data_IF_751114306270
#
_entry.id   IF_751114306270
#
_cell.length_a   1.000
_cell.length_b   1.000
_cell.length_c   1.000
_cell.angle_alpha   90.00
_cell.angle_beta   90.00
_cell.angle_gamma   90.00
#
_symmetry.space_group_name_H-M   'P 1'
#
loop_
_entity.id
_entity.type
_entity.pdbx_description
1 polymer ?
#
# COMPACT_ATOMS: atom_id res chain seq x y z
N UNK A 1 22.71 -9.80 -3.33
CA UNK A 1 20.68 -9.65 -3.84
C UNK A 1 20.36 -11.20 -3.16
N UNK A 2 18.98 -10.98 -3.14
CA UNK A 2 18.20 -11.70 -2.55
C UNK A 2 17.56 -12.31 -3.45
N UNK A 3 16.53 -13.34 -3.11
CA UNK A 3 16.05 -13.94 -3.83
C UNK A 3 14.17 -13.50 -2.82
N UNK A 4 13.15 -13.36 -3.89
CA UNK A 4 12.07 -12.85 -3.37
C UNK A 4 10.89 -14.02 -4.11
N UNK A 5 9.47 -13.52 -3.42
CA UNK A 5 8.53 -14.89 -3.80
C UNK A 5 7.38 -14.00 -3.19
N UNK A 6 6.55 -13.16 -3.41
CA UNK A 6 5.20 -13.30 -3.12
C UNK A 6 4.11 -13.95 -3.46
N UNK A 7 2.94 -14.28 -2.07
CA UNK A 7 2.31 -15.26 -2.17
C UNK A 7 0.80 -14.99 -1.84
N UNK A 8 -0.29 -14.83 -2.37
CA UNK A 8 -1.56 -14.26 -2.40
C UNK A 8 -2.09 -15.57 -2.05
N UNK A 9 -3.20 -16.17 -1.08
CA UNK A 9 -3.77 -16.70 -0.46
C UNK A 9 -5.53 -16.76 -1.11
N UNK A 10 -5.24 -17.78 -1.76
CA UNK A 10 -6.70 -17.74 -3.14
C UNK A 10 -7.76 -18.02 -2.05
N UNK A 11 -8.70 -16.39 -2.31
CA UNK A 11 -9.95 -16.43 -1.27
C UNK A 11 -10.11 -17.16 -0.19
N UNK A 12 -9.32 -16.34 0.79
CA UNK A 12 -9.18 -16.65 2.23
C UNK A 12 -10.55 -16.49 2.80
N UNK A 13 -11.18 -15.78 3.42
CA UNK A 13 -11.92 -15.74 3.98
C UNK A 13 -13.30 -16.49 3.34
N UNK A 14 -13.45 -16.89 2.63
CA UNK A 14 -14.22 -18.11 2.09
C UNK A 14 -13.58 -19.38 2.03
N UNK A 15 -12.39 -19.84 2.37
CA UNK A 15 -11.87 -21.07 2.41
C UNK A 15 -11.62 -21.21 4.16
N UNK A 16 -12.01 -20.31 5.20
CA UNK A 16 -11.53 -20.38 6.48
C UNK A 16 -12.43 -21.88 6.68
N UNK A 17 -12.17 -23.35 7.70
CA UNK A 17 -12.67 -23.89 7.67
C UNK A 17 -13.13 -23.81 9.38
N UNK A 18 -14.35 -23.45 9.42
CA UNK A 18 -15.41 -23.22 10.53
C UNK A 18 -14.91 -24.26 12.24
N UNK A 19 -14.70 -25.12 11.70
CA UNK A 19 -14.32 -26.64 12.62
C UNK A 19 -12.81 -26.32 13.37
N UNK A 20 -12.14 -26.08 12.61
CA UNK A 20 -10.83 -25.52 12.78
C UNK A 20 -10.61 -24.25 13.20
N UNK A 21 -11.70 -22.74 12.31
CA UNK A 21 -11.40 -21.74 13.31
C UNK A 21 -12.26 -21.25 14.67
N UNK A 22 -13.58 -22.73 14.93
CA UNK A 22 -13.55 -22.60 16.57
C UNK A 22 -12.28 -23.30 17.33
N UNK A 23 -11.62 -24.11 16.82
CA UNK A 23 -10.72 -24.97 17.31
C UNK A 23 -9.43 -23.85 18.41
N UNK A 24 -9.08 -22.83 17.33
CA UNK A 24 -8.18 -22.39 17.23
C UNK A 24 -8.65 -20.80 17.96
N UNK A 25 -9.77 -20.20 18.46
CA UNK A 25 -10.64 -19.46 18.87
C UNK A 25 -10.87 -20.12 20.24
N UNK A 26 -11.14 -20.98 20.85
CA UNK A 26 -11.12 -21.94 21.94
C UNK A 26 -9.76 -21.82 22.79
N UNK A 27 -9.10 -22.14 21.70
CA UNK A 27 -7.19 -22.11 22.22
C UNK A 27 -6.88 -20.69 22.67
N UNK A 28 -7.58 -19.83 21.93
CA UNK A 28 -6.74 -18.09 22.05
C UNK A 28 -7.40 -17.80 23.03
N UNK A 29 -8.91 -17.82 22.98
CA UNK A 29 -9.85 -17.76 24.12
C UNK A 29 -9.29 -17.90 25.76
N UNK A 30 -9.06 -18.92 25.89
CA UNK A 30 -8.12 -19.82 26.74
C UNK A 30 -6.90 -19.18 27.31
N UNK A 31 -5.82 -18.82 26.39
CA UNK A 31 -4.92 -17.76 26.58
C UNK A 31 -4.88 -16.83 27.18
N UNK A 32 -6.24 -15.66 26.46
CA UNK A 32 -6.18 -14.35 26.70
C UNK A 32 -6.64 -14.39 28.32
N UNK A 33 -7.92 -15.55 28.74
CA UNK A 33 -7.57 -15.54 30.26
C UNK A 33 -7.18 -15.17 31.46
N UNK A 34 -5.36 -15.61 30.59
CA UNK A 34 -3.85 -15.54 31.38
C UNK A 34 -3.38 -13.73 31.29
N UNK A 35 -3.54 -12.88 30.32
CA UNK A 35 -3.25 -11.95 30.09
C UNK A 35 -4.61 -10.80 30.46
N UNK A 36 -6.16 -11.13 30.14
CA UNK A 36 -6.89 -9.94 30.23
C UNK A 36 -7.22 -9.50 31.52
N UNK A 37 -6.90 -7.77 31.44
CA UNK A 37 -7.15 -7.66 32.87
C UNK A 37 -8.78 -6.97 33.13
N UNK A 38 -9.98 -7.42 31.82
CA UNK A 38 -11.09 -7.23 32.13
C UNK A 38 -11.70 -8.96 32.33
N UNK A 39 -12.46 -9.04 32.89
CA UNK A 39 -13.24 -9.82 32.90
C UNK A 39 -13.87 -10.65 31.60
N UNK A 40 -14.41 -11.36 31.32
CA UNK A 40 -15.10 -11.56 30.09
C UNK A 40 -15.51 -13.41 30.23
N UNK A 41 -16.84 -13.83 30.12
CA UNK A 41 -16.94 -15.09 30.28
C UNK A 41 -16.67 -15.88 28.77
N UNK A 42 -15.64 -16.51 28.71
CA UNK A 42 -15.11 -17.87 27.68
C UNK A 42 -16.29 -18.15 27.02
N UNK A 43 -17.16 -18.93 27.91
CA UNK A 43 -18.26 -19.90 27.04
C UNK A 43 -19.52 -18.88 26.53
N UNK A 44 -19.74 -17.90 26.70
CA UNK A 44 -20.04 -16.70 25.89
C UNK A 44 -19.63 -16.63 24.21
N UNK A 45 -18.75 -16.46 24.36
CA UNK A 45 -17.69 -15.52 23.57
C UNK A 45 -17.67 -16.76 22.31
N UNK A 46 -17.28 -18.26 22.81
CA UNK A 46 -17.06 -19.10 22.39
C UNK A 46 -18.39 -19.38 21.37
N UNK A 47 -19.73 -19.69 22.37
CA UNK A 47 -20.86 -19.65 21.83
C UNK A 47 -21.35 -18.26 20.71
N UNK A 48 -21.37 -17.30 20.79
CA UNK A 48 -21.51 -16.41 20.23
C UNK A 48 -20.40 -16.63 18.95
N UNK A 49 -19.58 -16.89 18.71
CA UNK A 49 -18.66 -17.04 17.60
C UNK A 49 -19.03 -18.06 16.37
N UNK A 50 -19.76 -19.65 17.48
CA UNK A 50 -20.47 -20.62 16.82
C UNK A 50 -21.72 -19.82 16.66
N UNK A 51 -22.48 -19.41 17.12
CA UNK A 51 -23.62 -18.88 16.50
C UNK A 51 -23.45 -18.09 15.34
N UNK A 52 -22.85 -16.64 15.22
CA UNK A 52 -22.32 -16.25 14.46
C UNK A 52 -21.72 -16.85 12.69
N UNK A 53 -20.67 -17.95 12.66
CA UNK A 53 -20.52 -18.93 12.10
C UNK A 53 -21.62 -19.73 11.38
N UNK A 54 -22.01 -19.85 11.83
CA UNK A 54 -24.06 -21.16 11.92
C UNK A 54 -25.17 -20.48 11.26
N UNK A 55 -24.96 -19.09 11.43
CA UNK A 55 -26.54 -18.66 11.67
C UNK A 55 -26.05 -17.28 10.76
N UNK A 56 -25.40 -17.25 9.58
CA UNK A 56 -25.01 -16.02 8.80
C UNK A 56 -25.86 -16.16 7.40
N UNK A 57 -26.58 -15.26 7.50
CA UNK A 57 -27.94 -15.70 6.46
C UNK A 57 -27.80 -13.72 5.72
N UNK A 58 -27.74 -14.21 4.46
CA UNK A 58 -27.31 -13.23 3.23
C UNK A 58 -29.17 -13.29 2.62
N UNK A 59 -29.74 -12.41 2.59
CA UNK A 59 -30.95 -12.00 1.73
C UNK A 59 -30.70 -11.10 0.28
N UNK A 60 -30.48 -12.29 -1.14
CA UNK A 60 -30.77 -11.77 -2.41
C UNK A 60 -31.52 -12.35 -3.47
N UNK A 61 -32.10 -11.73 -3.87
CA UNK A 61 -33.21 -11.81 -5.06
C UNK A 61 -34.41 -11.81 -4.29
N UNK A 62 -34.53 -11.77 -2.96
CA UNK A 62 -35.64 -11.95 -2.38
C UNK A 62 -35.73 -13.52 -1.50
N UNK A 63 -34.46 -14.17 -1.97
CA UNK A 63 -33.94 -15.55 -1.30
C UNK A 63 -33.71 -15.17 -0.24
N UNK A 64 -33.00 -16.46 0.93
CA UNK A 64 -32.50 -16.51 2.06
C UNK A 64 -31.23 -17.40 1.47
N UNK A 65 -30.08 -17.23 1.67
CA UNK A 65 -29.25 -18.27 1.89
C UNK A 65 -28.47 -17.94 3.07
N UNK A 66 -28.07 -19.63 3.24
CA UNK A 66 -26.52 -19.47 4.42
C UNK A 66 -25.08 -19.87 4.16
N UNK A 67 -24.77 -19.01 4.41
CA UNK A 67 -22.84 -19.62 4.61
C UNK A 67 -22.53 -20.85 5.25
N UNK A 68 -21.91 -21.95 5.00
CA UNK A 68 -21.50 -22.98 5.65
C UNK A 68 -20.34 -23.21 5.40
N UNK A 69 -19.68 -22.27 4.37
CA UNK A 69 -17.92 -22.35 4.63
C UNK A 69 -17.42 -20.88 4.82
N UNK A 70 -16.51 -20.52 5.39
CA UNK A 70 -15.35 -19.69 5.41
C UNK A 70 -16.31 -18.40 6.28
N UNK A 71 -15.88 -17.03 6.31
CA UNK A 71 -16.19 -16.02 7.19
C UNK A 71 -16.84 -15.04 6.14
N UNK A 72 -17.96 -14.04 6.70
CA UNK A 72 -18.07 -13.39 5.61
C UNK A 72 -17.80 -12.06 5.52
N UNK A 73 -17.12 -11.28 4.18
CA UNK A 73 -16.56 -10.25 3.80
C UNK A 73 -17.72 -9.43 4.22
N UNK A 74 -16.96 -7.89 5.43
CA UNK A 74 -17.83 -6.82 5.37
C UNK A 74 -17.84 -6.93 7.23
N UNK A 75 -18.21 -8.46 7.73
CA UNK A 75 -18.45 -8.44 9.28
C UNK A 75 -17.47 -7.65 10.08
N UNK A 76 -17.40 -6.63 11.30
CA UNK A 76 -16.26 -5.99 11.83
C UNK A 76 -15.33 -7.27 12.17
N UNK A 77 -15.54 -8.40 12.38
CA UNK A 77 -14.48 -8.96 13.05
C UNK A 77 -13.96 -10.43 12.32
N UNK A 78 -14.22 -10.16 10.91
CA UNK A 78 -14.07 -11.49 10.31
C UNK A 78 -12.70 -10.68 9.46
N UNK A 79 -11.99 -10.00 9.76
CA UNK A 79 -10.70 -10.03 9.52
C UNK A 79 -9.43 -10.07 10.55
N UNK A 80 -10.63 -10.05 11.64
CA UNK A 80 -9.16 -10.33 12.80
C UNK A 80 -9.44 -12.05 13.12
N UNK A 81 -10.70 -12.81 12.64
CA UNK A 81 -11.05 -13.70 12.65
C UNK A 81 -9.98 -14.76 11.35
N UNK A 82 -9.75 -14.32 10.20
CA UNK A 82 -9.07 -14.69 9.27
C UNK A 82 -7.50 -14.86 9.85
N UNK A 83 -7.01 -13.50 10.44
CA UNK A 83 -5.72 -12.80 11.06
C UNK A 83 -5.34 -14.27 12.04
N UNK A 84 -6.13 -14.42 12.67
CA UNK A 84 -5.95 -15.78 13.70
C UNK A 84 -5.81 -16.85 13.15
N UNK A 85 -6.76 -17.31 12.24
CA UNK A 85 -6.79 -18.86 11.63
C UNK A 85 -5.24 -18.79 10.63
N UNK A 86 -4.80 -18.11 10.47
CA UNK A 86 -3.74 -17.69 9.66
C UNK A 86 -2.69 -17.81 10.46
N UNK A 87 -2.71 -17.32 11.68
CA UNK A 87 -1.60 -17.15 12.40
C UNK A 87 -1.25 -18.29 13.13
N UNK A 88 -2.44 -19.28 13.31
CA UNK A 88 -2.32 -20.59 13.46
C UNK A 88 -1.78 -21.04 12.11
N UNK A 89 -2.13 -21.18 11.12
CA UNK A 89 -1.37 -21.86 10.19
C UNK A 89 -0.03 -21.46 9.80
N UNK A 90 0.88 -20.61 10.06
CA UNK A 90 1.75 -19.74 9.96
C UNK A 90 2.70 -20.74 11.20
N UNK A 91 2.02 -20.77 12.75
CA UNK A 91 2.89 -21.76 13.44
C UNK A 91 2.62 -23.08 13.14
N UNK A 92 1.84 -24.03 12.34
CA UNK A 92 1.93 -24.85 12.03
C UNK A 92 2.76 -25.45 11.12
N UNK A 93 3.86 -26.58 11.04
CA UNK A 93 4.87 -26.70 10.73
C UNK A 93 6.11 -26.32 10.40
N UNK A 94 7.11 -26.53 9.38
CA UNK A 94 8.38 -25.82 9.12
C UNK A 94 8.76 -24.62 9.44
N UNK A 95 7.59 -24.17 8.64
CA UNK A 95 7.07 -22.85 8.31
C UNK A 95 8.01 -21.54 9.07
N UNK A 96 6.82 -22.20 10.58
CA UNK A 96 6.90 -20.84 11.74
C UNK A 96 8.38 -21.06 12.32
N UNK A 97 9.98 -21.43 11.69
CA UNK A 97 10.81 -21.01 11.86
C UNK A 97 11.37 -19.75 10.92
N UNK A 98 10.52 -19.56 10.10
CA UNK A 98 11.19 -18.17 8.95
C UNK A 98 10.06 -16.96 9.42
N UNK A 99 9.02 -17.04 10.10
CA UNK A 99 8.53 -15.54 10.39
C UNK A 99 8.84 -14.95 11.16
N UNK A 100 9.20 -13.81 10.35
CA UNK A 100 9.70 -12.53 11.39
C UNK A 100 9.19 -11.94 12.69
N UNK A 101 10.17 -12.08 13.33
CA UNK A 101 9.45 -11.67 15.05
C UNK A 101 10.49 -10.79 15.47
N UNK A 102 10.16 -9.55 15.91
CA UNK A 102 10.56 -8.40 16.30
C UNK A 102 11.85 -8.54 17.42
N UNK A 103 11.75 -9.41 18.10
CA UNK A 103 12.02 -9.93 19.16
C UNK A 103 13.43 -11.01 19.40
N UNK A 104 12.97 -11.55 17.80
CA UNK A 104 14.94 -12.50 17.42
C UNK A 104 15.88 -11.43 17.33
N UNK A 105 15.77 -10.40 17.78
CA UNK A 105 17.08 -9.60 17.36
C UNK A 105 18.33 -9.93 18.36
N UNK A 106 18.49 -10.50 19.90
CA UNK A 106 19.36 -10.41 20.97
C UNK A 106 19.56 -11.67 20.36
N UNK A 107 19.45 -12.90 20.26
CA UNK A 107 19.22 -14.31 21.20
C UNK A 107 20.10 -15.42 19.84
N UNK A 108 21.07 -15.11 19.09
CA UNK A 108 22.05 -15.77 18.00
C UNK A 108 22.36 -14.93 17.42
N UNK A 109 24.23 -14.61 18.07
CA UNK A 109 25.43 -14.56 17.35
C UNK A 109 26.11 -15.30 17.03
N UNK A 110 25.11 -16.43 15.82
CA UNK A 110 25.65 -17.87 15.54
C UNK A 110 25.00 -17.95 14.58
N UNK A 111 23.67 -17.62 13.67
CA UNK A 111 23.52 -17.69 12.50
C UNK A 111 22.86 -16.58 11.54
N UNK A 112 23.28 -16.43 10.73
CA UNK A 112 23.31 -15.45 9.52
C UNK A 112 21.59 -16.15 9.00
N UNK A 113 20.61 -15.30 9.34
CA UNK A 113 19.09 -15.65 8.75
C UNK A 113 19.48 -15.59 7.02
N UNK A 114 19.27 -17.13 6.88
CA UNK A 114 19.55 -17.14 4.86
C UNK A 114 18.32 -17.25 4.96
N UNK A 115 16.73 -17.08 5.18
CA UNK A 115 15.48 -16.70 4.30
C UNK A 115 14.31 -16.17 5.84
N UNK A 116 13.48 -15.68 4.99
CA UNK A 116 12.78 -15.15 6.37
C UNK A 116 11.37 -14.50 5.82
N UNK A 117 10.12 -15.11 6.54
CA UNK A 117 8.66 -14.60 5.76
C UNK A 117 8.45 -13.36 6.50
N UNK A 118 7.35 -12.24 5.99
CA UNK A 118 6.42 -11.07 6.32
C UNK A 118 5.18 -11.77 5.99
N UNK A 119 4.48 -11.45 6.61
CA UNK A 119 2.85 -11.81 6.64
C UNK A 119 2.42 -10.71 6.77
N UNK A 120 1.12 -10.29 5.53
CA UNK A 120 0.11 -8.83 6.16
C UNK A 120 -1.15 -9.98 5.89
N UNK A 121 -1.90 -10.15 6.45
CA UNK A 121 -3.15 -10.86 6.06
C UNK A 121 -3.32 -11.96 5.29
N UNK A 122 -3.67 -12.05 4.33
CA UNK A 122 -3.78 -13.01 2.99
C UNK A 122 -2.16 -13.18 2.32
N UNK A 123 -1.63 -12.00 2.10
CA UNK A 123 -0.53 -11.39 1.44
C UNK A 123 1.08 -12.02 2.22
N UNK A 124 1.74 -12.82 1.54
CA UNK A 124 3.24 -13.36 2.00
C UNK A 124 3.86 -12.44 1.33
N UNK A 125 5.48 -12.36 2.40
CA UNK A 125 6.46 -12.30 1.26
C UNK A 125 7.33 -13.27 1.64
N UNK A 126 8.06 -14.17 1.18
CA UNK A 126 9.55 -14.59 1.35
C UNK A 126 10.38 -14.41 0.94
N UNK A 127 11.68 -14.11 1.77
CA UNK A 127 13.19 -13.29 1.29
C UNK A 127 14.17 -14.60 1.50
N UNK A 128 14.97 -14.92 0.65
CA UNK A 128 16.00 -15.60 0.74
C UNK A 128 17.82 -15.61 0.47
N UNK A 129 18.48 -15.60 0.70
CA UNK A 129 19.45 -15.72 0.49
C UNK A 129 19.81 -16.36 -1.10
N UNK A 130 19.75 -17.28 -1.51
CA UNK A 130 19.55 -18.72 -2.24
C UNK A 130 18.07 -18.76 -3.19
N UNK A 131 18.09 -19.14 -4.02
CA UNK A 131 17.28 -19.24 -4.49
C UNK A 131 16.91 -21.40 -4.16
N UNK A 132 17.41 -22.07 -3.87
CA UNK A 132 17.10 -23.10 -3.04
C UNK A 132 16.87 -23.05 -1.62
N UNK A 133 17.28 -22.36 -1.25
CA UNK A 133 16.41 -21.77 -0.06
C UNK A 133 15.50 -20.79 0.01
N UNK A 134 14.81 -20.08 -1.14
CA UNK A 134 13.76 -19.59 -1.33
C UNK A 134 12.52 -20.81 -1.57
N UNK A 135 12.82 -21.82 -2.51
CA UNK A 135 12.26 -23.14 -2.50
C UNK A 135 11.36 -23.57 -1.59
N UNK A 136 12.44 -23.64 -0.63
CA UNK A 136 12.43 -24.61 0.58
C UNK A 136 11.56 -23.86 1.60
N UNK A 137 11.57 -22.77 1.66
CA UNK A 137 10.74 -21.92 2.37
C UNK A 137 9.66 -21.47 1.56
N UNK A 138 8.75 -21.65 0.52
CA UNK A 138 7.51 -21.57 -0.38
C UNK A 138 7.01 -23.23 0.04
N UNK A 139 7.51 -23.95 0.21
CA UNK A 139 7.44 -25.30 0.19
C UNK A 139 6.43 -25.79 1.35
N UNK A 140 7.53 -25.36 2.81
CA UNK A 140 6.90 -24.79 3.74
C UNK A 140 5.67 -24.29 4.48
N UNK A 141 5.77 -23.21 3.56
CA UNK A 141 4.39 -22.66 3.62
C UNK A 141 3.40 -23.05 3.03
N UNK A 142 3.19 -23.39 2.07
CA UNK A 142 2.26 -24.41 1.29
C UNK A 142 2.10 -25.45 1.75
N UNK A 143 2.75 -26.47 2.80
CA UNK A 143 2.25 -27.36 3.52
C UNK A 143 1.19 -26.80 4.59
N UNK A 144 2.52 -25.61 5.14
CA UNK A 144 1.29 -25.20 6.10
C UNK A 144 -0.08 -24.74 5.75
N UNK A 145 0.01 -24.05 4.64
CA UNK A 145 -1.42 -23.59 3.96
C UNK A 145 -2.28 -24.30 4.22
N UNK A 146 -2.06 -25.38 3.24
CA UNK A 146 -2.35 -26.75 3.21
C UNK A 146 -3.28 -27.51 3.87
N UNK A 147 -2.14 -27.75 5.39
CA UNK A 147 -3.34 -28.22 6.48
C UNK A 147 -3.93 -27.26 7.09
N UNK A 148 -4.26 -26.30 6.82
CA UNK A 148 -5.38 -25.64 6.78
C UNK A 148 -6.87 -25.41 5.87
N UNK A 149 -6.36 -26.21 4.69
CA UNK A 149 -7.63 -26.34 3.59
C UNK A 149 -7.21 -24.91 2.89
N UNK A 150 -6.39 -24.22 3.46
CA UNK A 150 -5.70 -23.00 2.49
C UNK A 150 -5.29 -22.94 1.01
N UNK A 151 -5.05 -22.15 -0.09
CA UNK A 151 -4.29 -22.61 -1.13
C UNK A 151 -3.59 -20.91 -1.57
N UNK A 152 -2.03 -21.53 -2.01
CA UNK A 152 -1.96 -20.23 -2.61
C UNK A 152 -2.54 -19.75 -4.35
N UNK A 153 -2.91 -18.26 -4.57
CA UNK A 153 -3.19 -17.71 -5.86
C UNK A 153 -2.08 -17.76 -7.01
N UNK A 154 -1.84 -19.01 -7.65
CA UNK A 154 -0.97 -19.07 -8.61
C UNK A 154 -0.67 -17.96 -9.98
N UNK A 155 -1.84 -17.03 -9.83
CA UNK A 155 -1.96 -16.37 -10.59
C UNK A 155 -1.55 -14.97 -10.62
N UNK A 156 -1.70 -14.60 -9.15
CA UNK A 156 -0.89 -13.80 -8.38
C UNK A 156 0.15 -13.49 -7.95
N UNK A 157 1.13 -15.07 -7.83
CA UNK A 157 2.34 -15.30 -7.41
C UNK A 157 3.99 -14.49 -8.04
N UNK A 158 3.99 -13.43 -7.38
CA UNK A 158 5.77 -13.03 -8.29
C UNK A 158 6.86 -13.12 -7.55
N UNK A 159 7.69 -13.56 -8.38
CA UNK A 159 9.01 -13.90 -7.86
C UNK A 159 10.22 -13.35 -8.93
N UNK A 160 11.41 -13.74 -8.51
CA UNK A 160 12.15 -13.08 -9.04
C UNK A 160 13.37 -14.18 -9.33
N UNK A 161 12.91 -15.51 -9.45
CA UNK A 161 13.99 -16.67 -9.19
C UNK A 161 14.26 -16.80 -11.04
N UNK A 162 13.39 -16.43 -11.99
CA UNK A 162 14.12 -17.00 -12.90
C UNK A 162 14.94 -15.84 -13.38
N UNK A 163 15.74 -16.51 -13.87
CA UNK A 163 16.98 -15.81 -14.37
C UNK A 163 17.21 -14.91 -15.35
N UNK A 164 16.56 -13.61 -15.47
CA UNK A 164 16.43 -12.31 -16.76
C UNK A 164 17.81 -11.78 -15.97
N UNK A 165 18.44 -10.58 -17.09
CA UNK A 165 19.15 -10.03 -17.30
C UNK A 165 18.91 -8.88 -16.24
N UNK A 166 17.56 -8.59 -16.31
CA UNK A 166 17.46 -7.51 -15.55
C UNK A 166 16.77 -7.95 -13.94
N UNK A 167 17.12 -7.13 -12.99
CA UNK A 167 16.30 -7.90 -11.65
C UNK A 167 14.99 -7.31 -11.42
N UNK A 168 14.40 -8.24 -11.77
CA UNK A 168 12.79 -8.74 -11.40
C UNK A 168 12.50 -8.25 -9.92
N UNK A 169 11.74 -7.44 -9.90
CA UNK A 169 11.02 -6.43 -8.80
C UNK A 169 10.20 -7.24 -8.04
N UNK A 170 9.42 -7.29 -6.44
CA UNK A 170 8.72 -7.81 -6.76
C UNK A 170 7.49 -6.89 -5.50
N UNK A 171 5.94 -7.18 -6.28
CA UNK A 171 4.93 -6.15 -6.45
C UNK A 171 4.78 -6.91 -4.38
N UNK A 172 4.78 -5.99 -3.14
CA UNK A 172 4.09 -6.44 -2.20
C UNK A 172 3.20 -4.88 -1.33
N UNK A 173 2.26 -4.90 -1.21
CA UNK A 173 1.64 -4.12 -0.02
C UNK A 173 1.93 -2.66 -1.01
N UNK A 174 1.43 -2.67 -2.48
CA UNK A 174 1.71 -1.36 -3.08
C UNK A 174 2.89 -0.64 -3.37
N UNK A 175 4.21 -1.04 -3.05
CA UNK A 175 5.55 -1.09 -3.06
C UNK A 175 6.02 -2.32 -4.09
N UNK A 176 7.13 -1.79 -4.67
CA UNK A 176 7.70 -2.68 -5.40
C UNK A 176 9.25 -2.73 -5.04
N UNK A 177 9.81 -3.76 -4.60
CA UNK A 177 11.04 -4.51 -4.02
C UNK A 177 11.92 -4.97 -4.64
N UNK A 178 12.83 -4.65 -5.01
CA UNK A 178 14.02 -5.04 -5.44
C UNK A 178 14.88 -6.18 -4.65
N UNK A 179 15.60 -6.88 -5.66
CA UNK A 179 16.57 -7.84 -5.10
C UNK A 179 18.05 -7.56 -4.30
N UNK A 180 17.96 -6.38 -4.19
CA UNK A 180 18.84 -5.43 -3.02
C UNK A 180 17.73 -5.53 -1.50
N UNK A 181 16.53 -5.52 -1.92
CA UNK A 181 15.86 -5.09 -0.64
C UNK A 181 15.96 -3.63 -0.48
N UNK A 182 15.63 -2.58 -2.24
CA UNK A 182 15.49 -1.49 -1.75
C UNK A 182 14.12 -1.43 -2.11
N UNK A 183 13.40 -0.08 -1.57
CA UNK A 183 12.04 0.00 -1.59
C UNK A 183 11.57 0.83 -3.27
N UNK A 184 10.67 0.24 -4.07
CA UNK A 184 10.63 1.30 -5.17
C UNK A 184 8.82 1.82 -4.92
N UNK A 185 8.50 2.90 -5.50
CA UNK A 185 7.48 3.29 -5.30
C UNK A 185 6.71 2.60 -6.75
N UNK A 186 5.23 2.05 -7.24
CA UNK A 186 4.87 1.28 -7.92
C UNK A 186 5.29 2.04 -9.17
N UNK A 187 5.42 1.51 -10.39
CA UNK A 187 5.43 1.96 -11.66
C UNK A 187 3.64 2.50 -12.30
N UNK A 188 3.91 3.70 -12.65
CA UNK A 188 2.80 4.51 -13.29
C UNK A 188 2.68 4.20 -14.72
N UNK A 189 1.86 3.29 -15.26
CA UNK A 189 1.44 3.25 -16.66
C UNK A 189 0.08 4.77 -16.94
N UNK A 190 1.17 5.50 -17.56
CA UNK A 190 0.37 7.15 -17.85
C UNK A 190 -0.14 6.13 -19.45
N UNK A 191 -1.02 5.65 -19.64
CA UNK A 191 -1.85 5.50 -21.05
C UNK A 191 -2.43 6.67 -21.02
N UNK A 192 -3.18 6.47 -22.40
CA UNK A 192 -3.68 8.00 -23.09
C UNK A 192 -5.34 8.00 -22.76
N UNK A 193 -5.76 6.72 -21.58
CA UNK A 193 -7.42 6.43 -21.61
C UNK A 193 -7.35 5.50 -20.41
N UNK A 194 -6.41 5.82 -19.37
CA UNK A 194 -6.80 5.05 -18.34
C UNK A 194 -8.19 5.80 -17.13
N UNK A 195 -9.25 5.19 -17.62
CA UNK A 195 -10.75 5.57 -17.21
C UNK A 195 -10.26 4.54 -15.97
N UNK A 196 -9.97 5.16 -14.72
CA UNK A 196 -10.28 4.16 -13.71
C UNK A 196 -11.62 4.26 -12.84
N UNK A 197 -11.84 3.08 -12.98
CA UNK A 197 -13.40 2.73 -12.66
C UNK A 197 -13.94 3.36 -11.26
N UNK A 198 -12.93 3.53 -10.18
CA UNK A 198 -13.43 4.49 -9.47
C UNK A 198 -13.06 6.10 -9.03
N UNK A 199 -13.34 6.35 -10.36
CA UNK A 199 -13.65 8.31 -10.56
C UNK A 199 -14.80 8.07 -10.02
N UNK A 200 -14.84 8.39 -8.55
CA UNK A 200 -15.80 8.58 -7.64
C UNK A 200 -16.65 10.07 -8.74
N UNK A 201 -17.94 10.52 -7.63
CA UNK A 201 -18.37 11.36 -8.34
C UNK A 201 -17.66 13.04 -8.85
N UNK A 202 -17.74 13.62 -9.96
CA UNK A 202 -16.90 14.65 -10.23
C UNK A 202 -16.64 15.58 -9.02
N UNK A 203 -15.42 16.12 -8.96
CA UNK A 203 -15.19 16.91 -7.81
C UNK A 203 -15.33 17.91 -7.81
N UNK A 204 -15.73 18.75 -7.30
CA UNK A 204 -15.49 20.35 -7.33
C UNK A 204 -13.78 20.72 -7.15
N UNK A 205 -14.05 21.92 -7.54
CA UNK A 205 -12.60 22.44 -7.66
C UNK A 205 -11.70 22.17 -6.19
N UNK A 206 -12.76 23.37 -5.38
CA UNK A 206 -12.03 23.57 -4.02
C UNK A 206 -11.56 21.78 -3.55
N UNK A 207 -12.09 20.73 -3.86
CA UNK A 207 -11.97 19.51 -3.32
C UNK A 207 -10.63 18.72 -4.05
N UNK A 208 -10.74 18.78 -5.21
CA UNK A 208 -10.00 18.41 -5.91
C UNK A 208 -8.05 18.89 -5.43
N UNK A 209 -8.35 20.47 -4.95
CA UNK A 209 -7.41 21.06 -4.90
C UNK A 209 -7.12 20.06 -2.96
N UNK A 210 -8.02 20.12 -2.70
CA UNK A 210 -7.91 19.74 -1.17
C UNK A 210 -7.13 18.29 -0.66
N UNK A 211 -7.72 17.32 -2.25
CA UNK A 211 -7.26 15.85 -2.39
C UNK A 211 -5.86 15.79 -2.15
N UNK A 212 -5.61 16.80 -3.41
CA UNK A 212 -4.09 16.77 -4.34
C UNK A 212 -2.99 17.21 -2.51
N UNK A 213 -3.87 18.42 -2.09
CA UNK A 213 -2.48 18.70 -0.87
C UNK A 213 -2.30 17.74 -0.07
N UNK A 214 -3.74 17.09 0.71
CA UNK A 214 -3.98 16.15 1.49
C UNK A 214 -3.26 14.79 0.95
N UNK A 215 -3.56 14.69 -0.17
CA UNK A 215 -2.63 13.23 -0.80
C UNK A 215 -1.42 13.19 -0.60
N UNK A 216 -0.49 13.57 -1.06
CA UNK A 216 0.98 14.28 -1.02
C UNK A 216 1.53 14.53 0.25
N UNK A 217 0.63 14.54 1.41
CA UNK A 217 0.72 14.57 2.95
C UNK A 217 0.87 13.16 3.53
N UNK A 218 -0.03 12.31 3.20
CA UNK A 218 -1.28 11.24 3.95
C UNK A 218 -0.55 10.19 4.30
N UNK A 219 0.02 9.76 3.33
CA UNK A 219 1.25 8.53 2.73
C UNK A 219 2.49 8.50 3.52
N UNK A 220 2.21 8.13 4.81
CA UNK A 220 3.21 7.70 5.55
C UNK A 220 4.44 7.10 4.84
N UNK A 221 4.32 6.15 3.71
CA UNK A 221 5.13 5.09 3.14
C UNK A 221 6.13 6.00 2.01
N UNK A 222 5.32 7.51 1.53
CA UNK A 222 6.50 7.90 0.70
C UNK A 222 7.94 8.81 1.47
N UNK A 223 8.10 9.18 2.70
CA UNK A 223 8.94 9.28 3.22
C UNK A 223 9.82 8.47 3.29
N UNK A 224 9.24 7.14 3.93
CA UNK A 224 9.62 5.73 4.09
C UNK A 224 10.85 5.17 2.89
N UNK A 225 10.05 5.49 1.44
CA UNK A 225 10.49 5.13 0.89
C UNK A 225 11.99 5.97 -0.41
N UNK A 226 11.51 7.24 0.18
CA UNK A 226 12.30 8.08 -0.67
C UNK A 226 13.71 8.31 0.61
N UNK A 227 13.58 8.24 1.90
CA UNK A 227 14.42 8.48 3.02
C UNK A 227 15.09 7.05 3.68
N UNK A 228 14.57 5.85 2.59
CA UNK A 228 15.43 4.88 3.09
C UNK A 228 16.84 4.85 3.00
N UNK A 229 17.87 4.28 4.05
CA UNK A 229 19.02 4.06 4.17
C UNK A 229 19.88 3.30 2.72
N UNK A 230 18.80 2.43 2.09
CA UNK A 230 19.41 2.28 0.64
C UNK A 230 19.86 3.48 -0.53
N UNK A 231 18.43 4.41 -0.36
CA UNK A 231 18.70 5.83 -1.20
C UNK A 231 19.99 6.79 -0.77
N UNK A 232 20.43 6.69 0.92
CA UNK A 232 21.71 7.17 1.11
C UNK A 232 23.14 6.86 0.40
N UNK A 233 22.99 5.26 -0.13
CA UNK A 233 23.89 5.03 -0.53
C UNK A 233 23.91 4.71 -1.89
N UNK A 234 22.85 4.62 -2.08
CA UNK A 234 22.79 4.76 -4.27
C UNK A 234 21.82 5.30 -4.31
N UNK A 235 22.29 6.47 -5.22
CA UNK A 235 21.70 7.97 -5.91
C UNK A 235 20.45 7.50 -7.02
N UNK A 236 20.78 6.04 -7.60
CA UNK A 236 20.18 5.36 -8.40
C UNK A 236 18.15 5.44 -8.00
N UNK A 237 18.75 4.48 -7.19
CA UNK A 237 16.96 4.20 -6.04
C UNK A 237 16.39 5.34 -5.41
N UNK A 238 17.02 6.35 -5.43
CA UNK A 238 16.35 7.96 -5.09
C UNK A 238 15.75 8.50 -6.28
N UNK A 239 16.78 8.51 -7.32
CA UNK A 239 16.41 9.21 -8.94
C UNK A 239 15.18 8.48 -8.93
N UNK A 240 15.07 7.21 -8.85
CA UNK A 240 13.56 6.59 -9.55
C UNK A 240 12.54 6.71 -8.77
N UNK A 241 12.76 6.55 -7.28
CA UNK A 241 11.15 7.24 -6.39
C UNK A 241 11.14 8.31 -7.03
N UNK A 242 11.82 9.75 -7.04
CA UNK A 242 11.83 10.87 -7.61
C UNK A 242 11.04 10.76 -8.88
N UNK A 243 11.47 9.90 -9.81
CA UNK A 243 11.03 10.42 -11.02
C UNK A 243 9.36 9.64 -11.00
N UNK A 244 9.07 8.26 -9.96
CA UNK A 244 7.60 7.38 -10.40
C UNK A 244 6.71 8.49 -9.12
N UNK A 245 7.24 9.27 -8.47
CA UNK A 245 6.29 10.44 -7.47
C UNK A 245 6.00 11.46 -8.51
N UNK A 246 6.87 11.95 -9.21
CA UNK A 246 6.14 12.81 -10.18
C UNK A 246 5.40 12.15 -11.45
N UNK A 247 5.51 10.84 -11.62
CA UNK A 247 4.03 10.40 -12.74
C UNK A 247 3.10 9.95 -11.77
N UNK A 248 3.20 9.47 -10.74
CA UNK A 248 2.04 9.45 -9.49
C UNK A 248 1.32 11.36 -9.47
N UNK A 249 2.44 11.96 -9.22
CA UNK A 249 1.44 13.63 -9.42
C UNK A 249 1.20 13.07 -10.54
N UNK A 250 1.29 13.33 -11.44
CA UNK A 250 0.16 13.93 -12.95
C UNK A 250 -0.67 13.05 -13.19
N UNK A 251 -0.70 11.78 -12.06
CA UNK A 251 -1.81 11.26 -12.74
C UNK A 251 -2.67 11.12 -11.72
N UNK A 252 -2.44 11.88 -10.60
CA UNK A 252 -3.81 12.26 -9.37
C UNK A 252 -4.32 13.96 -10.00
N UNK A 253 -3.21 14.54 -10.53
CA UNK A 253 -3.60 15.84 -11.37
C UNK A 253 -4.97 15.31 -12.32
N UNK A 254 -4.41 14.25 -13.13
CA UNK A 254 -5.37 13.99 -14.64
C UNK A 254 -6.66 13.26 -13.58
N UNK A 255 -6.68 12.55 -12.66
CA UNK A 255 -7.48 11.90 -12.08
C UNK A 255 -8.86 12.67 -11.08
N UNK A 256 -8.31 13.55 -10.71
CA UNK A 256 -8.76 14.82 -10.01
C UNK A 256 -9.43 15.87 -10.92
N UNK A 257 -8.33 16.42 -11.68
CA UNK A 257 -8.90 17.81 -12.29
C UNK A 257 -9.32 17.80 -13.14
N UNK A 258 -8.96 16.19 -14.18
CA UNK A 258 -9.79 16.44 -16.09
C UNK A 258 -11.04 16.26 -15.51
N UNK A 259 -11.49 15.49 -14.41
CA UNK A 259 -13.37 15.01 -14.69
C UNK A 259 -13.84 16.41 -13.92
N UNK A 260 -13.37 17.64 -13.28
CA UNK A 260 -13.62 18.30 -12.27
C UNK A 260 -14.35 19.34 -13.54
N UNK A 261 -16.25 19.49 -13.06
CA UNK A 261 -17.05 20.35 -13.89
C UNK A 261 -16.89 21.68 -13.75
N UNK A 262 -15.40 22.23 -13.46
CA UNK A 262 -15.09 23.40 -13.37
C UNK A 262 -14.08 23.63 -13.93
N UNK A 263 -13.60 22.65 -14.65
CA UNK A 263 -12.07 22.41 -15.38
C UNK A 263 -12.18 23.88 -15.82
N UNK A 264 -12.25 23.75 -17.25
CA UNK A 264 -12.12 25.03 -18.04
C UNK A 264 -12.11 26.25 -17.57
N UNK A 265 -13.11 26.44 -16.93
CA UNK A 265 -13.04 28.00 -16.31
C UNK A 265 -11.50 28.00 -15.20
N UNK A 266 -11.28 27.14 -14.25
CA UNK A 266 -10.45 26.89 -13.67
C UNK A 266 -9.21 27.08 -13.77
N UNK A 267 -8.54 26.54 -14.94
CA UNK A 267 -7.68 25.95 -15.73
C UNK A 267 -7.30 27.41 -16.77
N UNK A 268 -8.28 28.15 -17.21
CA UNK A 268 -7.96 28.91 -17.88
C UNK A 268 -7.44 30.35 -16.74
N UNK A 269 -7.60 30.27 -15.58
CA UNK A 269 -7.67 31.17 -14.19
C UNK A 269 -6.11 31.10 -13.77
N UNK A 270 -5.12 32.82 -14.95
CA UNK A 270 -3.41 32.52 -13.87
C UNK A 270 -3.44 32.27 -12.32
N UNK A 271 -4.75 32.72 -11.63
CA UNK A 271 -4.65 32.68 -10.44
C UNK A 271 -4.96 31.91 -9.45
N UNK A 272 -5.97 30.73 -10.34
CA UNK A 272 -6.27 29.23 -9.37
C UNK A 272 -5.31 27.96 -10.12
N UNK A 273 -4.36 28.31 -11.30
CA UNK A 273 -3.64 27.40 -11.97
C UNK A 273 -2.17 27.51 -10.99
N UNK A 274 -1.78 28.96 -10.67
CA UNK A 274 -0.66 29.21 -10.30
C UNK A 274 -0.35 28.50 -9.04
N UNK A 275 -1.87 28.54 -7.88
CA UNK A 275 -2.11 28.03 -6.63
C UNK A 275 -1.80 26.85 -6.83
N UNK A 276 -2.66 26.04 -7.86
CA UNK A 276 -2.44 24.53 -8.19
C UNK A 276 -0.85 24.12 -8.39
N UNK A 277 -0.03 24.86 -9.10
CA UNK A 277 1.29 24.63 -9.31
C UNK A 277 2.19 24.95 -8.03
N UNK A 278 1.89 25.55 -7.18
CA UNK A 278 2.46 25.61 -5.93
C UNK A 278 2.09 24.57 -5.21
N UNK A 279 0.85 24.31 -4.96
CA UNK A 279 0.15 23.24 -3.92
C UNK A 279 1.30 21.94 -4.52
N UNK A 280 1.19 21.48 -5.96
CA UNK A 280 2.13 20.49 -6.10
C UNK A 280 4.01 20.54 -6.03
N UNK A 281 4.04 21.76 -6.30
CA UNK A 281 5.65 22.21 -6.05
C UNK A 281 6.03 21.79 -4.95
N UNK A 282 5.72 22.87 -3.46
CA UNK A 282 5.66 22.76 -2.09
C UNK A 282 5.73 21.57 -1.83
N UNK A 283 4.68 20.15 -2.28
CA UNK A 283 4.36 19.19 -1.62
C UNK A 283 5.39 17.96 -2.21
N UNK A 284 6.20 18.43 -3.17
CA UNK A 284 7.20 17.29 -3.85
C UNK A 284 8.22 18.01 -2.56
N UNK A 285 8.52 19.45 -3.09
CA UNK A 285 9.54 20.06 -2.26
C UNK A 285 9.95 19.60 -0.93
N UNK A 286 8.58 19.33 0.08
CA UNK A 286 8.66 18.88 1.47
C UNK A 286 9.03 17.18 1.39
N UNK A 287 8.99 16.42 0.21
CA UNK A 287 9.58 14.89 0.32
C UNK A 287 10.82 14.74 0.16
N UNK A 288 11.70 15.72 -0.13
CA UNK A 288 12.92 15.22 -0.51
C UNK A 288 13.94 16.48 0.04
N UNK A 289 15.10 16.04 1.15
CA UNK A 289 15.92 16.58 1.27
C UNK A 289 17.18 17.26 0.08
N UNK A 290 16.93 16.72 -0.80
CA UNK A 290 17.77 16.58 -2.14
C UNK A 290 16.73 18.02 -3.07
N UNK A 291 17.67 19.14 -3.53
CA UNK A 291 17.14 19.92 -4.54
C UNK A 291 17.08 18.89 -6.05
N UNK A 292 17.73 18.41 -6.16
CA UNK A 292 17.86 17.41 -7.81
C UNK A 292 16.71 16.38 -7.37
N UNK A 293 16.68 16.15 -6.51
CA UNK A 293 15.67 15.61 -6.74
C UNK A 293 14.11 15.84 -6.96
N UNK A 294 13.58 17.02 -6.59
CA UNK A 294 12.78 17.68 -6.66
C UNK A 294 12.42 18.19 -8.10
N UNK A 295 13.80 18.31 -8.39
CA UNK A 295 14.00 18.88 -10.13
C UNK A 295 13.51 17.81 -10.79
N UNK A 296 14.11 16.49 -10.52
CA UNK A 296 13.72 14.88 -11.56
C UNK A 296 11.98 14.55 -11.16
N UNK A 297 11.54 14.76 -9.94
CA UNK A 297 10.24 14.66 -9.74
C UNK A 297 9.33 15.44 -10.69
N UNK A 298 9.41 16.88 -10.31
CA UNK A 298 8.39 17.65 -11.67
C UNK A 298 8.91 17.59 -12.65
N UNK A 299 10.48 17.51 -13.12
CA UNK A 299 10.12 17.05 -14.85
C UNK A 299 9.65 15.57 -15.21
N UNK A 300 9.52 14.51 -14.50
CA UNK A 300 8.63 13.60 -15.09
C UNK A 300 6.90 13.72 -14.68
N UNK A 301 6.70 14.74 -13.14
CA UNK A 301 5.18 15.16 -13.52
C UNK A 301 5.09 16.29 -15.07
N UNK A 302 5.94 16.96 -15.30
CA UNK A 302 5.34 17.79 -16.68
C UNK A 302 5.59 17.20 -17.73
N UNK A 303 6.54 16.27 -17.70
CA UNK A 303 6.47 15.18 -18.81
C UNK A 303 5.54 14.20 -18.96
N UNK A 304 5.01 13.77 -18.11
CA UNK A 304 3.16 12.86 -17.94
C UNK A 304 1.98 14.01 -18.19
N UNK A 305 2.09 15.27 -17.63
CA UNK A 305 1.14 16.73 -18.29
C UNK A 305 1.16 16.84 -19.96
N UNK A 306 2.48 16.95 -20.35
CA UNK A 306 2.55 17.28 -21.13
C UNK A 306 1.42 16.32 -22.49
N UNK A 307 1.29 15.23 -22.06
CA UNK A 307 0.89 14.19 -23.37
C UNK A 307 -0.59 14.81 -23.26
N UNK A 308 -1.18 15.96 -22.34
CA UNK A 308 -2.62 16.98 -22.63
C UNK A 308 -2.29 18.15 -22.50
N UNK A 309 -1.22 18.62 -23.08
CA UNK A 309 -0.62 19.62 -23.23
C UNK A 309 -1.51 20.96 -23.99
N UNK A 310 -2.72 21.35 -24.57
CA UNK A 310 -3.77 21.49 -24.58
C UNK A 310 -4.23 21.81 -23.63
N UNK A 311 -4.86 21.03 -22.47
CA UNK A 311 -5.83 21.27 -21.31
C UNK A 311 -4.68 21.66 -20.36
N UNK A 312 -3.51 21.81 -19.94
CA UNK A 312 -2.80 21.84 -18.88
C UNK A 312 -1.51 23.05 -19.35
N UNK A 313 -1.74 24.05 -20.46
CA UNK A 313 -1.27 24.55 -21.01
C UNK A 313 -0.67 25.82 -19.92
N UNK A 314 -1.18 26.09 -19.33
CA UNK A 314 -1.13 27.27 -18.03
C UNK A 314 0.08 26.80 -16.67
N UNK A 315 -0.88 25.81 -16.47
CA UNK A 315 -0.29 24.43 -15.21
C UNK A 315 0.86 23.95 -15.56
N UNK A 316 1.63 23.66 -16.68
CA UNK A 316 3.00 23.48 -17.34
C UNK A 316 4.01 24.54 -17.34
N UNK A 317 3.05 26.18 -17.73
CA UNK A 317 3.99 27.24 -17.62
C UNK A 317 4.38 27.32 -16.11
N UNK A 318 3.57 27.28 -15.45
CA UNK A 318 3.85 27.50 -14.38
C UNK A 318 5.15 26.50 -12.96
N UNK A 319 4.45 25.35 -13.79
CA UNK A 319 5.76 24.00 -13.25
C UNK A 319 6.99 24.07 -13.28
N UNK A 320 7.23 25.12 -14.61
CA UNK A 320 8.73 25.32 -14.92
C UNK A 320 8.94 26.42 -14.88
N UNK A 321 8.18 27.33 -13.82
CA UNK A 321 8.77 28.88 -13.41
C UNK A 321 9.70 28.76 -12.22
N UNK A 322 10.89 28.90 -12.73
CA UNK A 322 12.29 28.90 -11.78
C UNK A 322 12.11 30.35 -10.35
N UNK A 323 11.14 30.87 -10.54
CA UNK A 323 10.60 31.67 -9.48
C UNK A 323 9.77 30.56 -8.11
N UNK A 324 9.02 30.21 -8.80
CA UNK A 324 8.38 29.21 -7.87
C UNK A 324 9.22 27.82 -7.50
N UNK A 325 9.81 27.41 -8.04
CA UNK A 325 10.85 26.32 -7.88
C UNK A 325 11.62 27.00 -6.74
N UNK A 326 12.55 28.42 -6.77
CA UNK A 326 13.15 28.42 -6.07
C UNK A 326 12.48 28.67 -4.08
N UNK A 327 11.22 29.23 -4.99
CA UNK A 327 10.34 29.52 -3.60
C UNK A 327 9.75 28.37 -2.39
N UNK A 328 9.56 27.16 -3.47
CA UNK A 328 9.42 26.20 -3.19
C UNK A 328 10.75 25.41 -2.24
N UNK A 329 11.77 25.66 -2.54
CA UNK A 329 13.03 24.35 -2.02
C UNK A 329 13.71 25.42 -0.74
N UNK A 330 13.16 26.12 -0.20
CA UNK A 330 13.41 27.39 0.89
C UNK A 330 12.46 27.13 1.78
N UNK A 331 11.41 26.35 1.97
CA UNK A 331 10.57 26.04 2.85
C UNK A 331 10.74 25.09 3.78
N UNK A 332 10.98 24.97 5.06
CA UNK A 332 11.47 24.47 6.31
C UNK A 332 9.93 23.45 6.16
N UNK A 333 10.28 22.41 6.26
CA UNK A 333 8.79 21.30 6.50
C UNK A 333 7.96 21.57 7.63
N UNK A 334 7.97 21.85 8.60
CA UNK A 334 7.15 22.52 9.77
C UNK A 334 5.85 23.55 8.73
N UNK A 335 6.33 24.65 7.93
CA UNK A 335 5.46 25.84 7.41
C UNK A 335 4.42 24.92 6.69
N UNK A 336 3.70 24.16 7.35
CA UNK A 336 2.60 23.06 6.31
C UNK A 336 1.10 24.65 6.73
N UNK A 337 1.11 25.50 7.65
CA UNK A 337 0.62 26.31 7.93
C UNK A 337 -0.36 27.06 6.93
N UNK A 338 0.94 27.54 5.89
CA UNK A 338 -0.04 28.36 4.77
C UNK A 338 -0.87 27.91 4.36
N UNK A 339 -0.70 26.47 3.70
CA UNK A 339 -1.46 25.65 3.22
C UNK A 339 -3.20 25.82 3.99
N UNK A 340 -3.42 25.83 4.88
CA UNK A 340 -4.81 25.81 6.19
C UNK A 340 -5.41 26.92 5.84
N UNK A 341 -4.09 28.57 5.86
CA UNK A 341 -4.34 29.94 5.88
C UNK A 341 -4.66 29.81 4.57
N UNK A 342 -4.64 29.52 2.90
CA UNK A 342 -4.85 29.11 1.84
C UNK A 342 -6.49 28.61 2.02
N UNK A 343 -6.70 28.10 2.03
CA UNK A 343 -8.16 26.41 1.98
C UNK A 343 -9.14 27.34 2.85
N UNK A 344 -8.60 28.27 3.80
CA UNK A 344 -9.65 28.67 4.51
C UNK A 344 -10.19 30.68 4.40
N UNK A 345 -9.08 30.77 3.04
CA UNK A 345 -9.86 32.22 2.33
C UNK A 345 -10.94 32.01 1.38
N UNK A 346 -11.96 32.88 2.21
CA UNK A 346 -13.30 32.54 1.50
C UNK A 346 -13.15 33.02 -0.17
N UNK A 347 -13.72 31.98 -0.85
CA UNK A 347 -14.23 32.13 -2.41
C UNK A 347 -14.76 33.97 -2.45
N UNK A 348 -14.00 34.81 -2.50
CA UNK A 348 -14.48 36.16 -3.23
C UNK A 348 -14.61 35.63 -4.93
N UNK A 349 -15.68 35.46 -4.99
CA UNK A 349 -16.49 35.57 -6.22
C UNK A 349 -15.59 35.85 -7.51
#
# INVERSE_FOLDING_TARGET
>A
RFFLLRVDVADCFNNIDHTLLLEVFRKTVKTAMDFSTMPFCPELLISELSSFLSCYIIKLGGQYFMQTKGIPQGACVSVDLANLYLARSDQSGPAKAYFWRSKRKAATHAGRLDATILRFHDDYLCIATSKERLLLVRNALFDGLHKFGLRSNASKETSNIEESDDPIAVDWLGLEITPNLDFLLPTVICGPRTFDRFSGYPLSWRDCLWRLSRYLRSYDYFPLVINQLGAAVNCSVAEVNARRLGQHTARLVIFYVWPCPERHACLASVRRVRRLAEILLYRLAALFDRHSLVLLSRDSLVQCLHQRRSEFRLLLRFLCDPSLILRSGKLPPSKTNLLQKFMDAPGNN
#
